data_IF_245815777355
#
_entry.id   IF_245815777355
#
_cell.length_a   1.000
_cell.length_b   1.000
_cell.length_c   1.000
_cell.angle_alpha   90.00
_cell.angle_beta   90.00
_cell.angle_gamma   90.00
#
_symmetry.space_group_name_H-M   'P 1'
#
loop_
_entity.id
_entity.type
_entity.pdbx_description
1 polymer ?
#
# COMPACT_ATOMS: atom_id res chain seq x y z
N UNK A 1 -12.33 -40.72 49.95
CA UNK A 1 -12.78 -41.31 49.23
C UNK A 1 -13.41 -39.90 48.32
N UNK A 2 -13.58 -38.55 48.36
CA UNK A 2 -14.52 -37.33 47.83
C UNK A 2 -14.35 -36.36 47.23
N UNK A 3 -12.91 -36.63 46.12
CA UNK A 3 -11.80 -35.89 45.39
C UNK A 3 -12.18 -36.45 43.89
N UNK A 4 -12.91 -36.96 43.54
CA UNK A 4 -13.44 -37.63 42.16
C UNK A 4 -14.64 -36.90 41.76
N UNK A 5 -15.48 -36.47 42.25
CA UNK A 5 -16.57 -35.94 41.78
C UNK A 5 -16.75 -34.27 41.11
N UNK A 6 -15.78 -33.26 41.76
CA UNK A 6 -15.84 -32.05 40.89
C UNK A 6 -15.25 -32.38 39.51
N UNK A 7 -14.06 -33.78 39.45
CA UNK A 7 -13.19 -33.81 38.78
C UNK A 7 -14.13 -34.13 37.41
N UNK A 8 -15.05 -35.26 37.44
CA UNK A 8 -16.04 -35.84 36.41
C UNK A 8 -17.03 -34.49 35.91
N UNK A 9 -17.31 -33.25 36.92
CA UNK A 9 -18.25 -32.49 36.32
C UNK A 9 -17.65 -31.44 35.59
N UNK A 10 -16.70 -31.26 35.25
CA UNK A 10 -15.73 -30.52 34.43
C UNK A 10 -15.48 -30.54 33.07
N UNK A 11 -15.56 -32.21 32.96
CA UNK A 11 -15.41 -32.79 31.44
C UNK A 11 -16.58 -32.52 30.74
N UNK A 12 -17.74 -31.94 31.16
CA UNK A 12 -19.02 -32.01 30.87
C UNK A 12 -19.29 -30.26 30.44
N UNK A 13 -18.43 -29.33 30.62
CA UNK A 13 -18.85 -27.73 29.67
C UNK A 13 -18.14 -28.29 28.04
N UNK A 14 -19.71 -28.00 27.83
CA UNK A 14 -19.42 -28.32 26.22
C UNK A 14 -18.87 -26.58 25.44
N UNK A 15 -17.63 -26.40 25.20
CA UNK A 15 -17.02 -25.01 24.50
C UNK A 15 -18.70 -24.12 23.80
N UNK A 16 -18.41 -23.49 24.06
CA UNK A 16 -19.77 -22.18 23.74
C UNK A 16 -19.96 -22.38 22.36
N UNK A 17 -18.52 -22.64 21.33
CA UNK A 17 -18.41 -22.44 20.13
C UNK A 17 -19.42 -23.85 19.63
N UNK A 18 -19.49 -24.34 20.09
CA UNK A 18 -20.24 -25.83 19.75
C UNK A 18 -21.41 -26.21 20.97
N UNK A 19 -21.65 -24.74 21.26
CA UNK A 19 -22.95 -25.46 22.41
C UNK A 19 -24.14 -24.87 21.47
N UNK A 20 -25.11 -25.32 20.85
CA UNK A 20 -26.07 -25.37 20.43
C UNK A 20 -27.26 -23.73 20.59
N UNK A 21 -27.80 -24.11 22.40
CA UNK A 21 -27.59 -22.77 23.03
C UNK A 21 -27.49 -21.39 22.38
N UNK A 22 -26.06 -21.50 23.13
CA UNK A 22 -24.99 -20.48 22.89
C UNK A 22 -24.71 -19.66 21.21
N UNK A 23 -25.15 -20.98 19.85
CA UNK A 23 -25.34 -20.33 19.28
C UNK A 23 -26.47 -19.79 18.62
N UNK A 24 -27.44 -20.22 19.10
CA UNK A 24 -28.72 -19.91 19.02
C UNK A 24 -29.28 -18.31 19.27
N UNK A 25 -28.70 -18.37 20.87
CA UNK A 25 -28.75 -17.11 21.26
C UNK A 25 -27.81 -15.97 20.85
N UNK A 26 -26.85 -16.00 19.71
CA UNK A 26 -25.82 -15.34 19.06
C UNK A 26 -26.70 -14.73 17.92
N UNK A 27 -27.09 -16.11 17.28
CA UNK A 27 -28.07 -15.96 15.91
C UNK A 27 -28.95 -14.93 16.31
N UNK A 28 -30.07 -15.18 16.91
CA UNK A 28 -31.04 -14.30 17.43
C UNK A 28 -30.94 -13.05 17.94
N UNK A 29 -29.51 -12.97 18.19
CA UNK A 29 -29.04 -11.91 19.05
C UNK A 29 -29.26 -11.59 20.34
N UNK A 30 -29.84 -12.29 21.23
CA UNK A 30 -30.13 -12.55 22.69
C UNK A 30 -29.27 -12.24 23.34
N UNK A 31 -27.99 -12.77 22.89
CA UNK A 31 -26.80 -11.87 23.74
C UNK A 31 -26.31 -10.85 23.36
N UNK A 32 -26.86 -10.20 22.72
CA UNK A 32 -26.72 -8.42 22.70
C UNK A 32 -27.75 -7.74 23.26
N UNK A 33 -29.15 -8.10 23.40
CA UNK A 33 -30.37 -7.83 23.96
C UNK A 33 -29.86 -7.03 25.30
N UNK A 34 -29.00 -7.18 25.82
CA UNK A 34 -28.58 -6.10 26.90
C UNK A 34 -27.66 -5.23 26.77
N UNK A 35 -27.06 -5.03 25.74
CA UNK A 35 -25.92 -3.76 24.75
C UNK A 35 -27.15 -2.32 24.90
N UNK A 36 -26.44 -1.80 25.51
CA UNK A 36 -26.91 -0.09 25.24
C UNK A 36 -27.07 -0.22 23.65
N UNK A 37 -28.07 0.44 22.41
CA UNK A 37 -28.15 0.64 21.61
C UNK A 37 -26.99 1.65 20.94
N UNK A 38 -26.99 1.47 19.88
CA UNK A 38 -25.49 2.25 19.39
C UNK A 38 -26.03 3.51 19.69
N UNK A 39 -25.68 4.76 19.68
CA UNK A 39 -26.09 5.98 19.97
C UNK A 39 -26.24 6.42 18.00
N UNK A 40 -27.67 7.10 18.04
CA UNK A 40 -28.61 7.15 16.74
C UNK A 40 -29.43 6.46 16.50
N UNK A 41 -29.42 4.89 16.61
CA UNK A 41 -30.14 4.26 16.36
C UNK A 41 -32.04 4.37 16.23
N UNK A 42 -31.95 5.57 17.46
CA UNK A 42 -33.51 5.60 17.01
C UNK A 42 -34.05 6.90 15.91
N UNK A 43 -32.53 7.61 15.45
CA UNK A 43 -32.60 8.63 14.32
C UNK A 43 -33.35 7.99 13.14
N UNK A 44 -34.18 8.65 12.21
CA UNK A 44 -34.54 8.10 11.14
C UNK A 44 -33.15 7.97 10.07
N UNK A 45 -31.92 8.34 10.19
CA UNK A 45 -31.42 7.73 9.64
C UNK A 45 -30.14 7.66 10.23
N UNK A 46 -29.84 6.52 11.00
CA UNK A 46 -28.79 6.17 11.72
C UNK A 46 -27.52 6.72 11.31
N UNK A 47 -26.43 7.34 12.05
CA UNK A 47 -25.48 7.06 11.63
C UNK A 47 -24.23 6.00 11.42
N UNK A 48 -24.00 5.36 11.18
CA UNK A 48 -23.96 3.73 10.97
C UNK A 48 -22.21 3.83 11.20
N UNK A 49 -21.38 5.29 11.15
CA UNK A 49 -19.68 5.04 11.45
C UNK A 49 -19.82 7.10 11.66
N UNK A 50 -18.76 6.79 11.96
CA UNK A 50 -18.39 8.69 12.24
C UNK A 50 -17.32 8.67 11.48
N UNK A 51 -17.54 9.72 10.10
CA UNK A 51 -16.79 10.04 9.53
C UNK A 51 -15.19 10.57 9.99
N UNK A 52 -14.48 10.73 10.22
CA UNK A 52 -13.15 11.46 11.08
C UNK A 52 -13.36 12.98 10.24
N UNK A 53 -12.96 13.80 10.95
CA UNK A 53 -12.56 15.71 10.14
C UNK A 53 -11.79 15.49 9.39
N UNK A 54 -12.30 16.22 7.93
CA UNK A 54 -10.83 16.46 7.37
C UNK A 54 -9.44 17.05 7.64
N UNK A 55 -8.28 16.10 6.99
CA UNK A 55 -6.91 16.56 7.78
C UNK A 55 -7.21 18.26 7.06
N UNK A 56 -6.47 18.89 8.18
CA UNK A 56 -6.11 20.72 7.79
C UNK A 56 -4.91 20.59 6.85
N UNK A 57 -5.51 21.04 5.66
CA UNK A 57 -4.45 21.32 4.93
C UNK A 57 -2.88 21.89 5.04
N UNK A 58 -1.69 21.89 4.64
CA UNK A 58 -1.15 21.88 4.97
C UNK A 58 -0.69 23.80 4.55
N UNK A 59 -0.24 24.71 5.12
CA UNK A 59 0.67 25.84 4.37
C UNK A 59 1.16 25.81 4.05
N UNK A 60 1.07 26.88 2.29
CA UNK A 60 1.51 27.32 1.37
C UNK A 60 3.01 26.97 0.83
N UNK A 61 3.62 27.78 2.09
CA UNK A 61 4.84 27.53 2.73
C UNK A 61 5.88 26.17 2.47
N UNK A 62 4.72 25.40 3.12
CA UNK A 62 5.67 24.10 3.39
C UNK A 62 5.62 22.88 2.00
N UNK A 63 4.20 23.28 1.77
CA UNK A 63 3.72 22.78 -0.28
C UNK A 63 4.64 22.89 -1.00
N UNK A 64 5.21 24.16 -0.70
CA UNK A 64 6.56 24.72 -1.94
C UNK A 64 7.66 24.31 -1.76
N UNK A 65 8.17 23.98 0.16
CA UNK A 65 9.18 23.51 0.12
C UNK A 65 9.26 22.27 0.06
N UNK A 66 8.27 21.17 0.19
CA UNK A 66 8.64 19.67 -0.40
C UNK A 66 8.65 19.83 -1.83
N UNK A 67 8.15 20.68 -2.77
CA UNK A 67 7.98 20.66 -3.46
C UNK A 67 9.40 21.07 -4.25
N UNK A 68 10.33 21.27 -4.09
CA UNK A 68 11.36 22.55 -4.44
C UNK A 68 12.58 21.31 -3.72
N UNK A 69 12.14 20.14 -2.31
CA UNK A 69 13.21 19.45 -1.74
C UNK A 69 12.91 18.00 -2.87
N UNK A 70 11.56 18.00 -3.84
CA UNK A 70 11.51 17.08 -4.53
C UNK A 70 11.83 17.24 -6.25
N UNK A 71 12.04 18.15 -6.39
CA UNK A 71 12.61 18.70 -7.81
C UNK A 71 14.50 18.34 -7.46
N UNK A 72 14.80 19.30 -6.53
CA UNK A 72 16.40 19.11 -6.08
C UNK A 72 16.93 17.53 -6.05
N UNK A 73 15.55 16.27 -5.31
CA UNK A 73 16.33 15.11 -5.27
C UNK A 73 16.26 14.20 -6.56
N UNK A 74 15.32 14.65 -7.36
CA UNK A 74 15.27 14.32 -8.90
C UNK A 74 16.51 14.48 -9.65
N UNK A 75 17.09 15.83 -9.53
CA UNK A 75 18.11 16.35 -10.08
C UNK A 75 19.51 15.56 -9.63
N UNK A 76 19.46 15.43 -8.31
CA UNK A 76 20.75 14.28 -7.79
C UNK A 76 20.69 13.15 -8.59
N UNK A 77 19.48 12.38 -8.07
CA UNK A 77 18.95 10.92 -8.59
C UNK A 77 19.47 10.93 -10.38
N UNK A 78 20.03 12.36 -10.90
CA UNK A 78 20.02 11.42 -12.03
C UNK A 78 21.89 11.24 -12.46
N UNK A 79 22.15 11.83 -11.31
CA UNK A 79 23.98 11.85 -11.38
C UNK A 79 24.36 10.09 -11.20
N UNK A 80 24.72 9.72 -12.12
CA UNK A 80 26.19 8.60 -11.72
C UNK A 80 26.36 8.41 -10.29
N UNK A 81 26.38 7.55 -9.51
CA UNK A 81 26.88 6.97 -8.42
C UNK A 81 28.23 6.64 -9.05
N UNK A 82 29.07 7.59 -8.75
CA UNK A 82 30.36 7.18 -8.68
C UNK A 82 30.87 5.54 -7.82
N UNK A 83 31.62 4.57 -8.53
CA UNK A 83 31.92 3.51 -7.56
C UNK A 83 33.19 4.67 -6.33
N UNK A 84 32.74 4.03 -4.68
CA UNK A 84 33.88 4.62 -3.90
C UNK A 84 34.80 3.86 -3.93
N UNK A 85 35.95 4.16 -3.69
CA UNK A 85 37.03 3.48 -4.08
C UNK A 85 37.03 2.51 -2.80
N UNK A 86 37.41 1.29 -2.92
CA UNK A 86 37.29 0.43 -1.86
C UNK A 86 38.16 0.81 -0.38
N UNK A 87 37.74 0.79 0.50
CA UNK A 87 38.76 1.40 1.59
C UNK A 87 39.66 0.43 1.84
N UNK A 88 41.10 1.27 2.14
CA UNK A 88 42.50 0.36 2.10
C UNK A 88 42.54 -0.53 3.02
N UNK A 89 42.58 -2.38 2.41
CA UNK A 89 42.84 -2.92 3.75
C UNK A 89 43.73 -2.68 4.91
N UNK A 90 43.12 -3.18 6.15
CA UNK A 90 43.58 -2.84 7.29
C UNK A 90 42.95 -1.76 7.97
N UNK A 91 42.23 -0.77 7.46
CA UNK A 91 41.72 0.18 8.34
C UNK A 91 40.51 -0.42 9.52
N UNK A 92 40.94 0.26 10.72
CA UNK A 92 39.87 -0.28 11.68
C UNK A 92 38.51 0.24 11.30
N UNK A 93 37.56 -0.19 11.81
CA UNK A 93 36.31 0.14 11.13
C UNK A 93 36.23 1.38 12.41
N UNK A 94 35.61 2.47 11.95
CA UNK A 94 34.60 3.94 12.49
C UNK A 94 34.31 2.67 13.74
N UNK A 95 33.97 3.03 15.17
CA UNK A 95 33.13 2.44 15.92
C UNK A 95 33.07 0.98 16.67
N UNK A 96 34.64 0.41 16.67
CA UNK A 96 34.97 -0.72 16.99
C UNK A 96 34.95 -0.58 18.69
N UNK A 97 34.51 -1.46 19.67
CA UNK A 97 34.50 -1.54 20.67
C UNK A 97 35.64 -2.60 21.54
N UNK A 98 36.22 -1.92 22.84
CA UNK A 98 37.40 -3.18 23.03
C UNK A 98 36.97 -4.59 23.32
N UNK A 99 37.30 -5.61 22.37
CA UNK A 99 37.22 -6.83 23.10
C UNK A 99 36.35 -7.37 21.48
N UNK A 100 36.04 -6.82 20.35
CA UNK A 100 35.61 -7.04 19.36
C UNK A 100 36.47 -7.98 18.54
N UNK A 101 36.13 -9.65 17.72
CA UNK A 101 37.02 -9.53 17.24
C UNK A 101 37.87 -9.02 15.63
N UNK A 102 38.38 -9.26 15.40
CA UNK A 102 38.97 -8.67 13.88
C UNK A 102 38.34 -9.26 12.92
N UNK A 103 36.93 -8.31 12.35
CA UNK A 103 36.70 -9.04 10.90
C UNK A 103 36.83 -8.23 9.82
N UNK A 104 37.48 -8.87 8.87
CA UNK A 104 38.18 -8.27 7.63
C UNK A 104 37.36 -7.62 7.43
N UNK A 105 37.46 -6.21 7.13
CA UNK A 105 36.22 -5.02 6.32
C UNK A 105 36.05 -5.18 5.04
N UNK A 106 37.28 -6.22 4.42
CA UNK A 106 36.69 -6.40 2.87
C UNK A 106 36.40 -7.67 2.71
N UNK A 107 35.24 -8.05 1.96
CA UNK A 107 33.66 -9.24 1.80
C UNK A 107 35.30 -10.14 0.84
N UNK A 108 34.95 -11.27 1.15
CA UNK A 108 35.97 -12.15 0.35
C UNK A 108 35.55 -11.72 -0.98
N UNK A 109 36.47 -12.06 -1.99
CA UNK A 109 36.60 -12.12 -3.37
C UNK A 109 35.14 -12.65 -4.13
N UNK A 110 34.79 -12.71 -4.97
CA UNK A 110 33.13 -12.79 -5.49
C UNK A 110 33.80 -14.43 -6.21
N UNK A 111 32.96 -15.53 -6.41
CA UNK A 111 33.12 -16.42 -6.68
C UNK A 111 33.73 -16.31 -8.25
N UNK A 112 34.97 -16.68 -8.81
CA UNK A 112 34.90 -16.49 -10.28
C UNK A 112 34.20 -17.55 -11.18
N UNK A 113 32.96 -17.16 -11.23
CA UNK A 113 31.88 -17.88 -12.26
C UNK A 113 32.15 -17.56 -13.70
N UNK A 114 32.86 -18.71 -14.62
CA UNK A 114 32.71 -18.00 -16.24
C UNK A 114 32.01 -17.34 -16.93
N UNK A 115 32.65 -16.74 -17.61
CA UNK A 115 32.27 -15.75 -18.26
C UNK A 115 30.94 -16.24 -19.03
N UNK A 116 29.68 -15.92 -19.41
CA UNK A 116 28.35 -16.49 -19.76
C UNK A 116 28.78 -15.83 -21.29
N UNK A 117 28.40 -16.64 -22.07
CA UNK A 117 28.01 -16.18 -23.79
C UNK A 117 27.96 -14.90 -23.77
N UNK A 118 27.96 -14.33 -24.75
CA UNK A 118 27.04 -12.81 -24.89
C UNK A 118 25.85 -13.36 -25.59
N UNK A 119 25.12 -12.69 -25.23
CA UNK A 119 24.02 -12.97 -25.38
C UNK A 119 23.42 -11.45 -26.75
N UNK A 120 23.30 -11.83 -27.95
CA UNK A 120 22.99 -10.56 -28.66
C UNK A 120 22.03 -10.08 -28.48
N UNK A 121 21.92 -8.55 -28.00
CA UNK A 121 20.44 -8.31 -27.89
C UNK A 121 19.42 -7.80 -28.73
N UNK A 122 20.53 -7.78 -30.03
CA UNK A 122 20.18 -7.60 -31.55
C UNK A 122 19.54 -9.28 -32.11
N UNK A 123 20.13 -9.91 -31.78
CA UNK A 123 19.06 -11.49 -32.04
C UNK A 123 17.88 -11.63 -32.08
N UNK A 124 17.13 -10.49 -32.91
CA UNK A 124 15.59 -11.20 -33.27
C UNK A 124 15.64 -12.80 -33.04
N UNK A 125 15.13 -13.19 -32.05
CA UNK A 125 15.25 -14.98 -32.05
C UNK A 125 13.94 -15.28 -32.86
N UNK A 126 14.93 -16.20 -34.32
CA UNK A 126 14.28 -16.69 -34.93
C UNK A 126 13.21 -18.08 -34.50
N UNK A 127 12.03 -17.65 -34.00
CA UNK A 127 11.16 -18.51 -33.46
C UNK A 127 10.88 -18.68 -34.98
N UNK A 128 11.01 -20.00 -34.87
CA UNK A 128 10.43 -20.35 -36.17
C UNK A 128 9.01 -20.67 -36.50
N UNK A 129 8.19 -19.66 -36.40
CA UNK A 129 6.93 -19.38 -37.01
C UNK A 129 7.51 -18.43 -38.03
N UNK A 130 7.70 -18.85 -39.61
CA UNK A 130 7.44 -18.23 -40.59
C UNK A 130 6.40 -16.75 -40.44
N UNK A 131 7.35 -16.06 -41.49
CA UNK A 131 6.50 -14.75 -41.33
C UNK A 131 5.42 -14.29 -41.59
N UNK A 132 4.89 -13.71 -39.99
CA UNK A 132 3.84 -13.28 -40.37
C UNK A 132 3.15 -11.96 -41.14
N UNK A 133 2.94 -12.15 -42.05
CA UNK A 133 1.83 -11.54 -42.87
C UNK A 133 1.57 -9.94 -42.03
N UNK A 134 2.21 -8.98 -42.13
CA UNK A 134 2.00 -7.80 -41.07
C UNK A 134 0.05 -7.48 -40.92
N UNK A 135 -0.20 -8.19 -40.45
CA UNK A 135 -1.82 -8.15 -39.84
C UNK A 135 -2.02 -6.90 -39.35
N UNK A 136 -2.59 -6.13 -39.59
CA UNK A 136 -2.97 -4.71 -39.74
C UNK A 136 -3.14 -4.32 -37.91
N UNK A 137 -2.58 -3.42 -37.31
CA UNK A 137 -2.83 -3.49 -35.82
C UNK A 137 -4.12 -3.43 -35.36
N UNK A 138 -4.59 -3.98 -34.34
CA UNK A 138 -5.52 -4.05 -33.75
C UNK A 138 -6.37 -2.45 -33.52
N UNK A 139 -7.49 -2.73 -34.08
CA UNK A 139 -8.10 -1.00 -33.53
C UNK A 139 -7.87 -1.10 -32.70
N UNK A 140 -8.09 -0.14 -32.02
CA UNK A 140 -7.95 0.66 -30.93
C UNK A 140 -9.28 0.91 -30.48
N UNK A 141 -10.21 -0.08 -29.21
CA UNK A 141 -11.29 0.06 -28.79
C UNK A 141 -12.19 1.97 -29.32
N UNK A 142 -13.10 1.77 -30.08
CA UNK A 142 -13.64 2.99 -29.79
C UNK A 142 -14.81 2.83 -29.06
N UNK A 143 -14.13 3.85 -27.85
CA UNK A 143 -14.75 4.38 -26.75
C UNK A 143 -15.51 5.76 -27.75
N UNK A 144 -16.79 4.97 -27.54
CA UNK A 144 -18.25 6.14 -28.00
C UNK A 144 -18.14 7.13 -27.14
N UNK A 145 -17.82 8.39 -27.46
CA UNK A 145 -17.51 9.36 -26.48
C UNK A 145 -18.88 10.13 -26.76
N UNK A 146 -20.37 9.80 -25.60
CA UNK A 146 -21.32 10.07 -26.16
C UNK A 146 -21.28 11.37 -25.88
N UNK A 147 -22.54 12.18 -26.49
CA UNK A 147 -22.59 13.72 -26.59
C UNK A 147 -21.96 14.86 -26.02
N UNK A 148 -21.14 15.41 -26.44
CA UNK A 148 -20.67 16.85 -25.54
C UNK A 148 -21.03 17.07 -24.98
N UNK A 149 -20.79 17.40 -23.64
CA UNK A 149 -21.95 18.00 -22.18
C UNK A 149 -22.62 19.11 -23.18
N UNK A 150 -23.10 20.05 -23.29
CA UNK A 150 -23.33 21.36 -23.57
C UNK A 150 -22.75 22.60 -23.18
N UNK A 151 -22.08 23.22 -23.58
CA UNK A 151 -21.37 24.49 -23.07
C UNK A 151 -22.28 25.51 -22.24
N UNK A 152 -21.02 25.70 -21.62
CA UNK A 152 -21.73 26.09 -19.73
C UNK A 152 -22.06 27.96 -20.76
N UNK A 153 -23.20 28.21 -20.20
CA UNK A 153 -24.04 29.51 -20.73
C UNK A 153 -22.98 30.62 -20.32
N UNK A 154 -22.77 31.92 -21.30
CA UNK A 154 -22.44 32.86 -21.22
C UNK A 154 -22.33 33.79 -20.00
N UNK A 155 -21.40 34.15 -19.63
CA UNK A 155 -21.47 34.91 -18.00
C UNK A 155 -21.92 35.99 -18.03
N UNK A 156 -23.15 36.36 -18.34
CA UNK A 156 -24.00 37.60 -18.64
C UNK A 156 -25.36 37.40 -17.35
N UNK A 157 -25.05 36.97 -16.35
CA UNK A 157 -26.48 37.11 -15.13
C UNK A 157 -25.87 37.02 -14.16
N UNK A 158 -24.91 38.64 -13.98
CA UNK A 158 -24.70 39.82 -13.16
C UNK A 158 -24.84 41.04 -14.13
N UNK A 159 -26.07 40.97 -14.05
CA UNK A 159 -26.49 42.50 -14.70
C UNK A 159 -26.09 43.14 -13.63
N UNK A 160 -25.90 45.01 -13.83
CA UNK A 160 -25.33 45.61 -12.89
C UNK A 160 -25.97 45.94 -11.44
N UNK A 161 -25.56 45.91 -10.08
CA UNK A 161 -26.44 46.31 -9.05
C UNK A 161 -27.13 47.19 -9.54
N UNK A 162 -28.50 46.76 -8.99
CA UNK A 162 -29.62 48.29 -9.13
C UNK A 162 -28.90 48.54 -7.97
N UNK A 163 -29.07 50.17 -7.96
CA UNK A 163 -28.55 51.21 -7.25
C UNK A 163 -30.10 51.27 -6.13
N UNK A 164 -29.48 51.51 -5.04
CA UNK A 164 -30.53 51.46 -3.89
C UNK A 164 -32.11 52.02 -3.83
#
# INVERSE_FOLDING_TARGET
>A
MALLLPLLGAACSVPEAVNPVAIYDRITGETFARRTPPPGLDDPFPRLGTVPERPVRPELRAREAVSAALVQDREASRRALEPSEPAPPGLPSPGRAPGEPDVPGTPPPPPRLAAAPPIPWDATADSGLGPATPGAAPAAPSIEIGPAPPAPPPPDLLGPPRAP
#
